data_IF_193367689073
#
_entry.id   IF_193367689073
#
_cell.length_a   1.000
_cell.length_b   1.000
_cell.length_c   1.000
_cell.angle_alpha   90.00
_cell.angle_beta   90.00
_cell.angle_gamma   90.00
#
_symmetry.space_group_name_H-M   'P 1'
#
loop_
_entity.id
_entity.type
_entity.pdbx_description
1 polymer ?
#
# COMPACT_ATOMS: atom_id res chain seq x y z
N UNK A 1 -21.22 13.03 -4.94
CA UNK A 1 -20.04 13.69 -5.81
C UNK A 1 -18.58 12.69 -5.56
N UNK A 2 -17.84 12.56 -6.51
CA UNK A 2 -16.80 11.69 -6.70
C UNK A 2 -16.38 11.93 -5.38
N UNK A 3 -16.07 10.92 -4.27
CA UNK A 3 -15.42 11.11 -3.44
C UNK A 3 -15.89 11.64 -1.92
N UNK A 4 -17.61 11.70 -2.58
CA UNK A 4 -18.37 12.04 -1.17
C UNK A 4 -19.26 10.61 -1.02
N UNK A 5 -19.18 10.52 0.44
CA UNK A 5 -20.03 8.84 0.81
C UNK A 5 -21.36 9.56 1.32
N UNK A 6 -22.46 8.70 0.41
CA UNK A 6 -23.92 9.13 0.96
C UNK A 6 -24.06 7.94 2.03
N UNK A 7 -24.66 8.22 3.05
CA UNK A 7 -25.01 7.78 4.32
C UNK A 7 -25.79 6.73 3.97
N UNK A 8 -25.43 5.39 4.40
CA UNK A 8 -25.91 4.36 3.98
C UNK A 8 -25.80 3.00 3.17
N UNK A 9 -25.13 4.58 2.62
CA UNK A 9 -24.65 3.25 0.20
C UNK A 9 -23.93 2.23 0.54
N UNK A 10 -23.67 1.92 1.73
CA UNK A 10 -22.85 0.27 1.39
C UNK A 10 -23.61 -0.85 2.90
N UNK A 11 -24.20 -0.07 3.46
CA UNK A 11 -25.45 -1.06 4.69
C UNK A 11 -25.62 -2.34 3.71
N UNK A 12 -24.64 -4.06 4.58
CA UNK A 12 -24.85 -4.90 4.19
C UNK A 12 -24.16 -5.40 3.12
N UNK A 13 -23.25 -4.53 2.78
CA UNK A 13 -22.07 -5.03 1.81
C UNK A 13 -20.77 -5.37 2.84
N UNK A 14 -19.73 -5.98 2.77
CA UNK A 14 -18.44 -6.30 3.23
C UNK A 14 -17.72 -5.56 2.22
N UNK A 15 -16.44 -4.89 3.08
CA UNK A 15 -15.01 -4.35 2.17
C UNK A 15 -13.74 -4.88 2.75
N UNK A 16 -13.29 -5.82 2.22
CA UNK A 16 -11.66 -5.66 2.36
C UNK A 16 -10.41 -4.87 2.18
N UNK A 17 -9.95 -4.47 2.92
CA UNK A 17 -8.82 -3.99 3.23
C UNK A 17 -7.45 -4.59 2.99
N UNK A 18 -6.60 -4.22 2.49
CA UNK A 18 -5.36 -5.13 2.49
C UNK A 18 -4.20 -4.50 2.63
N UNK A 19 -3.29 -4.61 3.41
CA UNK A 19 -1.90 -3.72 3.52
C UNK A 19 -1.05 -4.71 4.25
N UNK A 20 0.14 -3.98 4.84
CA UNK A 20 1.03 -4.82 4.90
C UNK A 20 1.28 -4.93 6.50
N UNK A 21 0.03 -4.43 7.28
CA UNK A 21 -0.16 -4.64 8.83
C UNK A 21 0.71 -3.46 9.84
N UNK A 22 0.78 -4.14 11.05
CA UNK A 22 1.39 -3.19 12.35
C UNK A 22 0.89 -1.67 12.25
N UNK A 23 1.74 -0.66 12.64
CA UNK A 23 1.15 0.29 12.60
C UNK A 23 1.01 1.41 11.75
N UNK A 24 1.38 0.38 10.16
CA UNK A 24 0.86 1.44 9.37
C UNK A 24 -0.55 1.53 8.69
N UNK A 25 -0.82 -0.13 8.66
CA UNK A 25 -1.91 -0.29 8.46
C UNK A 25 -2.94 -0.43 9.14
N UNK A 26 -2.31 -0.17 10.86
CA UNK A 26 -3.82 0.39 11.94
C UNK A 26 -4.27 1.72 11.43
N UNK A 27 -2.99 2.57 11.01
CA UNK A 27 -3.50 4.12 10.07
C UNK A 27 -4.03 4.39 9.27
N UNK A 28 -4.34 3.45 8.12
CA UNK A 28 -4.94 3.50 7.21
C UNK A 28 -6.19 3.05 7.62
N UNK A 29 -6.34 2.03 8.32
CA UNK A 29 -7.63 1.74 9.07
C UNK A 29 -8.74 2.95 9.81
N UNK A 30 -7.91 3.53 10.46
CA UNK A 30 -8.30 4.37 11.24
C UNK A 30 -8.34 5.84 10.36
N UNK A 31 -7.88 6.32 9.12
CA UNK A 31 -8.19 6.86 8.17
C UNK A 31 -9.85 6.66 7.35
N UNK A 32 -9.80 5.36 7.15
CA UNK A 32 -10.90 4.83 6.87
C UNK A 32 -12.16 4.79 7.52
N UNK A 33 -12.18 4.99 8.71
CA UNK A 33 -13.25 5.25 10.00
C UNK A 33 -14.27 6.10 9.53
N UNK A 34 -14.41 7.30 8.83
CA UNK A 34 -15.45 8.03 8.66
C UNK A 34 -16.26 7.45 7.42
N UNK A 35 -15.32 7.14 6.42
CA UNK A 35 -16.17 6.74 5.37
C UNK A 35 -17.03 5.03 5.82
N UNK A 36 -16.47 4.38 6.88
CA UNK A 36 -16.85 2.94 7.03
C UNK A 36 -18.34 3.71 7.98
N UNK A 37 -18.07 4.52 9.17
CA UNK A 37 -19.40 5.10 9.36
C UNK A 37 -20.42 5.62 8.94
N UNK A 38 -20.16 6.88 8.19
CA UNK A 38 -21.10 6.77 6.85
C UNK A 38 -21.75 5.92 6.22
N UNK A 39 -20.67 5.25 5.40
CA UNK A 39 -21.00 4.48 4.31
C UNK A 39 -22.13 3.16 4.64
N UNK A 40 -21.96 2.99 6.31
CA UNK A 40 -22.28 1.81 6.78
C UNK A 40 -21.81 0.29 6.26
N UNK A 41 -20.64 -0.10 5.55
CA UNK A 41 -19.91 -0.91 4.83
C UNK A 41 -19.54 -1.56 6.52
N UNK A 42 -19.45 -3.18 5.96
CA UNK A 42 -18.56 -3.81 7.03
C UNK A 42 -16.84 -4.40 6.75
N UNK A 43 -16.58 -3.04 7.08
CA UNK A 43 -14.69 -3.11 6.59
C UNK A 43 -13.49 -4.56 7.83
N UNK A 44 -13.61 -5.16 6.50
CA UNK A 44 -12.11 -6.32 6.96
C UNK A 44 -10.90 -6.00 6.47
N UNK A 45 -10.10 -6.40 6.94
CA UNK A 45 -8.81 -6.37 6.95
C UNK A 45 -7.88 -7.57 6.49
N UNK A 46 -7.24 -7.47 6.15
CA UNK A 46 -5.96 -8.51 5.66
C UNK A 46 -4.98 -8.38 5.00
N UNK A 47 -3.67 -9.14 5.28
CA UNK A 47 -2.54 -8.60 5.50
C UNK A 47 -1.74 -9.96 5.10
N UNK A 48 -0.17 -9.79 5.19
CA UNK A 48 0.31 -8.53 4.38
C UNK A 48 0.27 -8.58 2.60
N UNK A 49 0.08 -7.74 2.31
CA UNK A 49 -0.11 -8.00 0.83
C UNK A 49 1.22 -8.63 0.49
N UNK A 50 0.66 -9.64 -0.48
CA UNK A 50 1.30 -10.92 -1.40
C UNK A 50 0.77 -10.88 -2.75
N UNK A 51 1.80 -11.06 -3.73
CA UNK A 51 1.23 -10.83 -5.12
C UNK A 51 0.99 -12.20 -5.62
N UNK A 52 1.62 -13.30 -4.67
CA UNK A 52 1.21 -14.62 -5.03
C UNK A 52 0.01 -14.99 -4.28
N UNK A 53 -0.46 -14.17 -3.25
CA UNK A 53 -1.75 -14.69 -2.78
C UNK A 53 -2.95 -13.95 -3.74
N UNK A 54 -2.75 -12.90 -3.94
CA UNK A 54 -3.57 -12.24 -4.92
C UNK A 54 -3.69 -12.83 -6.33
N UNK A 55 -2.72 -13.57 -6.68
CA UNK A 55 -2.65 -14.15 -7.88
C UNK A 55 -3.45 -14.97 -7.79
N UNK A 56 -2.74 -16.20 -6.62
CA UNK A 56 -3.72 -17.51 -6.25
C UNK A 56 -5.51 -16.94 -6.25
N UNK A 57 -5.43 -16.05 -5.83
CA UNK A 57 -7.05 -15.77 -5.94
C UNK A 57 -7.56 -15.46 -6.78
N UNK A 58 -7.20 -14.76 -7.62
CA UNK A 58 -7.70 -14.58 -9.03
C UNK A 58 -7.61 -16.03 -9.83
N UNK A 59 -6.53 -16.45 -9.72
CA UNK A 59 -6.34 -17.79 -10.41
C UNK A 59 -7.47 -19.43 -10.21
N UNK A 60 -7.95 -18.71 -9.01
CA UNK A 60 -8.97 -19.81 -8.21
C UNK A 60 -10.03 -19.75 -8.50
N UNK A 61 -10.64 -18.03 -9.21
CA UNK A 61 -11.46 -17.07 -9.18
C UNK A 61 -12.42 -17.26 -7.54
N UNK A 62 -11.68 -17.44 -6.71
CA UNK A 62 -11.94 -17.13 -5.16
C UNK A 62 -11.12 -15.87 -4.56
N UNK A 63 -11.53 -14.77 -5.02
CA UNK A 63 -11.23 -13.36 -5.01
C UNK A 63 -12.14 -13.08 -3.79
N UNK A 64 -11.48 -13.06 -2.64
CA UNK A 64 -11.78 -11.85 -1.19
C UNK A 64 -11.43 -10.78 -0.92
N UNK A 65 -10.08 -10.20 -1.80
CA UNK A 65 -9.53 -8.69 -1.83
C UNK A 65 -10.14 -8.05 -2.41
N UNK A 66 -10.57 -6.48 -2.02
CA UNK A 66 -11.06 -5.47 -2.70
C UNK A 66 -10.28 -4.38 -2.75
N UNK A 67 -9.55 -3.95 -1.79
CA UNK A 67 -9.04 -2.94 -2.27
C UNK A 67 -7.71 -2.67 -1.55
N UNK A 68 -6.02 -3.55 -2.23
CA UNK A 68 -5.16 -3.58 -2.22
C UNK A 68 -4.28 -2.46 -2.30
N UNK A 69 -3.59 -2.53 -0.79
CA UNK A 69 -2.29 -1.47 -0.95
C UNK A 69 -1.32 -2.00 -1.46
N UNK A 70 -0.59 -1.50 -2.12
CA UNK A 70 0.51 -2.26 -2.59
C UNK A 70 1.74 -1.27 -2.91
N UNK A 71 2.91 -1.43 -3.75
CA UNK A 71 3.96 -0.59 -4.27
C UNK A 71 3.66 -0.26 -5.48
N UNK A 72 4.69 0.67 -6.17
CA UNK A 72 3.71 1.18 -7.48
C UNK A 72 3.88 0.23 -8.97
N UNK A 73 5.18 -0.88 -8.36
CA UNK A 73 5.39 -1.69 -9.81
C UNK A 73 4.06 -2.76 -9.78
N UNK A 74 3.50 -3.52 -8.64
CA UNK A 74 2.30 -4.47 -9.05
C UNK A 74 1.59 -4.07 -9.95
N UNK A 75 0.72 -3.24 -9.89
CA UNK A 75 -0.82 -2.79 -10.57
C UNK A 75 -0.04 -2.04 -11.34
N UNK A 76 1.27 -1.90 -11.63
CA UNK A 76 1.47 -1.39 -13.48
C UNK A 76 2.06 -2.42 -14.18
N UNK A 77 2.54 -3.73 -13.46
CA UNK A 77 2.89 -5.05 -14.28
C UNK A 77 1.81 -6.05 -14.51
N UNK A 78 0.68 -6.02 -13.70
CA UNK A 78 -0.18 -6.71 -13.71
C UNK A 78 -1.89 -6.49 -14.15
N UNK A 79 -1.65 -5.06 -14.24
CA UNK A 79 -3.03 -4.08 -15.08
C UNK A 79 -4.02 -5.26 -15.73
N UNK A 80 -4.92 -5.29 -15.24
CA UNK A 80 -5.98 -5.89 -16.11
C UNK A 80 -5.74 -7.26 -16.32
N UNK A 81 -4.68 -8.10 -15.56
CA UNK A 81 -4.59 -9.29 -15.00
C UNK A 81 -4.96 -9.63 -13.09
N UNK A 82 -4.04 -9.23 -12.69
CA UNK A 82 -4.06 -9.08 -11.22
C UNK A 82 -5.00 -8.02 -10.44
N UNK A 83 -5.26 -6.84 -11.07
CA UNK A 83 -5.35 -5.44 -10.68
C UNK A 83 -6.77 -5.12 -12.35
N UNK A 84 -8.00 -4.61 -11.58
CA UNK A 84 -8.84 -4.09 -12.43
C UNK A 84 -8.32 -2.91 -12.91
N UNK A 85 -8.77 -2.65 -14.27
CA UNK A 85 -8.38 -1.10 -14.30
C UNK A 85 -9.47 -0.23 -14.01
N UNK A 86 -9.37 0.90 -13.45
CA UNK A 86 -10.30 1.43 -12.37
C UNK A 86 -10.87 2.87 -13.03
N UNK A 87 -12.10 2.95 -12.32
CA UNK A 87 -12.82 4.26 -13.51
C UNK A 87 -13.09 5.83 -12.68
N UNK A 88 -12.02 6.39 -13.42
CA UNK A 88 -11.68 7.59 -13.29
C UNK A 88 -12.74 8.63 -12.97
N UNK A 89 -14.00 8.24 -13.89
CA UNK A 89 -15.27 9.20 -13.99
C UNK A 89 -15.88 9.15 -12.47
N UNK A 90 -15.27 7.74 -11.55
CA UNK A 90 -16.00 7.97 -10.20
C UNK A 90 -14.85 8.21 -9.07
N UNK A 91 -13.66 8.59 -9.16
CA UNK A 91 -12.48 9.08 -8.39
C UNK A 91 -12.18 10.34 -9.04
N UNK A 92 -11.85 10.59 -8.13
CA UNK A 92 -11.11 12.47 -8.29
C UNK A 92 -9.91 12.22 -7.91
N UNK A 93 -9.15 12.66 -8.92
CA UNK A 93 -7.74 13.02 -8.89
C UNK A 93 -7.20 13.94 -9.39
N UNK A 94 -8.58 14.88 -9.31
CA UNK A 94 -7.51 16.39 -9.23
C UNK A 94 -6.48 16.92 -8.51
N UNK A 95 -6.55 16.29 -7.23
CA UNK A 95 -5.44 16.84 -6.26
C UNK A 95 -4.20 15.85 -6.26
N UNK A 96 -3.90 14.93 -7.04
CA UNK A 96 -2.97 13.99 -7.39
C UNK A 96 -2.09 14.78 -8.18
N UNK A 97 -0.78 14.64 -7.76
CA UNK A 97 0.44 14.91 -8.47
C UNK A 97 0.63 14.18 -9.97
N UNK A 98 1.07 14.88 -11.38
CA UNK A 98 0.89 14.39 -12.18
C UNK A 98 1.94 13.12 -12.56
N UNK A 99 1.72 12.01 -13.38
CA UNK A 99 2.67 11.12 -13.14
C UNK A 99 2.75 9.68 -12.06
N UNK A 100 1.81 10.26 -11.16
CA UNK A 100 1.66 9.04 -10.01
C UNK A 100 0.51 7.76 -10.01
N UNK A 101 -0.54 8.62 -11.63
CA UNK A 101 -1.55 7.56 -11.70
C UNK A 101 -1.71 6.53 -12.57
N UNK A 102 -1.69 5.61 -12.68
CA UNK A 102 -2.06 4.22 -13.94
C UNK A 102 -3.22 4.10 -13.97
N UNK A 103 -3.59 2.98 -14.65
CA UNK A 103 -4.91 2.79 -15.39
C UNK A 103 -5.35 1.63 -14.21
N UNK A 104 -4.58 0.93 -13.60
CA UNK A 104 -4.68 0.31 -12.54
C UNK A 104 -4.30 0.76 -11.01
N UNK A 105 -4.20 1.73 -10.64
CA UNK A 105 -3.86 2.38 -9.28
C UNK A 105 -4.39 3.55 -9.37
N UNK A 106 -4.43 4.33 -7.77
CA UNK A 106 -4.19 6.07 -7.79
C UNK A 106 -3.04 5.63 -6.27
N UNK A 107 -2.47 6.49 -6.23
CA UNK A 107 -1.56 6.71 -5.20
C UNK A 107 -2.50 6.53 -3.40
N UNK A 108 -2.15 5.77 -2.43
CA UNK A 108 -2.48 5.77 -1.51
C UNK A 108 -1.27 7.18 -0.09
N UNK A 109 -0.04 6.68 -0.63
CA UNK A 109 0.23 7.44 -0.07
C UNK A 109 2.16 7.52 -0.32
N UNK A 110 3.27 8.72 -0.50
CA UNK A 110 4.55 8.20 -1.14
C UNK A 110 5.31 8.43 0.07
N UNK A 111 6.36 7.25 -0.02
CA UNK A 111 7.64 6.80 1.03
C UNK A 111 8.92 7.01 0.55
N UNK A 112 9.43 6.52 1.49
CA UNK A 112 11.41 6.90 1.03
C UNK A 112 11.93 5.33 1.39
N UNK A 113 12.53 4.96 0.68
CA UNK A 113 13.47 3.79 1.14
C UNK A 113 14.85 4.82 1.78
N UNK A 114 15.24 5.01 3.16
CA UNK A 114 16.40 5.56 3.89
C UNK A 114 17.61 4.44 4.14
N UNK A 115 18.32 5.26 3.91
CA UNK A 115 19.45 4.28 4.72
C UNK A 115 19.63 4.96 6.08
N UNK A 116 19.14 3.79 6.97
CA UNK A 116 19.32 3.50 8.51
C UNK A 116 20.01 2.95 8.96
N UNK A 117 21.02 2.84 10.32
CA UNK A 117 21.79 2.77 10.91
C UNK A 117 22.15 2.82 12.51
N UNK A 118 22.33 2.04 13.48
CA UNK A 118 22.62 1.81 14.51
C UNK A 118 23.80 2.98 15.07
N UNK A 119 23.31 4.27 15.59
CA UNK A 119 23.70 5.29 16.32
C UNK A 119 24.90 4.52 17.29
N UNK A 120 24.42 3.82 18.26
CA UNK A 120 25.42 2.98 19.19
C UNK A 120 26.54 2.43 18.82
N UNK A 121 26.10 2.30 17.59
CA UNK A 121 27.52 1.38 17.00
C UNK A 121 28.62 1.94 15.81
N UNK A 122 28.00 2.94 14.86
CA UNK A 122 29.06 3.54 14.14
C UNK A 122 29.51 4.86 14.80
N UNK A 123 28.54 5.56 16.08
CA UNK A 123 28.87 6.93 16.90
C UNK A 123 29.29 8.10 15.35
N UNK A 124 30.46 8.39 15.52
CA UNK A 124 31.13 9.70 14.40
C UNK A 124 31.59 9.31 13.28
N UNK A 125 31.17 7.49 13.03
CA UNK A 125 32.11 7.35 11.48
C UNK A 125 30.47 6.79 11.34
N UNK A 126 29.13 6.98 10.66
CA UNK A 126 28.36 6.39 10.03
C UNK A 126 28.31 5.83 8.65
N UNK A 127 27.39 5.19 8.10
CA UNK A 127 27.25 4.82 6.34
C UNK A 127 26.68 5.76 5.93
N UNK A 128 27.24 6.63 4.87
CA UNK A 128 26.61 7.87 4.24
C UNK A 128 26.22 7.95 2.81
N UNK A 129 26.12 6.53 2.30
CA UNK A 129 25.75 6.02 1.24
C UNK A 129 25.66 4.85 0.75
N UNK A 130 24.68 4.41 -0.08
CA UNK A 130 24.62 2.76 -0.65
C UNK A 130 25.70 2.05 -0.65
N UNK A 131 26.86 2.74 -1.29
CA UNK A 131 28.37 2.49 -1.34
C UNK A 131 29.18 1.73 0.15
N UNK A 132 28.94 2.82 1.03
CA UNK A 132 29.03 2.62 2.71
C UNK A 132 28.20 1.52 3.19
N UNK A 133 26.88 1.08 2.81
CA UNK A 133 26.06 -0.11 3.29
C UNK A 133 26.91 -0.84 2.83
N UNK A 134 26.95 -1.09 1.56
CA UNK A 134 27.28 -2.63 0.83
C UNK A 134 29.56 -2.86 1.47
N UNK A 135 29.41 -1.59 1.90
CA UNK A 135 31.14 -1.96 2.27
C UNK A 135 31.38 -2.75 3.72
N UNK A 136 31.21 -4.38 3.86
CA UNK A 136 31.12 -4.44 4.85
C UNK A 136 32.81 -4.92 5.28
N UNK A 137 33.93 -4.10 5.08
CA UNK A 137 34.94 -4.58 5.85
C UNK A 137 34.84 -3.07 6.70
N UNK A 138 34.74 -1.69 5.81
CA UNK A 138 34.76 -0.24 6.55
C UNK A 138 33.60 -0.67 8.05
N UNK A 139 32.14 -0.82 7.57
CA UNK A 139 31.01 -0.74 8.43
C UNK A 139 30.88 -2.30 8.67
N UNK A 140 31.60 -3.09 9.32
CA UNK A 140 31.31 -4.34 9.88
C UNK A 140 29.95 -4.64 10.71
N UNK A 141 28.73 -5.53 10.02
CA UNK A 141 27.71 -6.14 10.58
C UNK A 141 26.52 -6.30 10.09
N UNK A 142 25.38 -6.53 10.60
CA UNK A 142 24.35 -7.62 10.16
C UNK A 142 23.55 -6.09 9.35
N UNK A 143 23.08 -7.02 8.41
CA UNK A 143 22.20 -5.49 7.03
C UNK A 143 20.95 -6.21 7.00
N UNK A 144 19.98 -5.42 7.07
CA UNK A 144 18.62 -5.60 6.45
C UNK A 144 18.21 -4.73 5.23
N UNK A 145 17.75 -5.62 4.21
CA UNK A 145 17.10 -4.71 2.97
C UNK A 145 15.81 -5.59 2.78
N UNK A 146 14.68 -4.45 2.30
CA UNK A 146 13.70 -5.12 2.11
C UNK A 146 13.09 -5.35 0.99
#
# INVERSE_FOLDING_TARGET
VAGEVAEGSLKGKTLTFVSYGGIYQDGQIAALKEFVDKSGVTLLSDGPTEISKLQAQVESGNVTWDVVDTGDFPPYVYCGKLFQKLDFSKIDTSNIPEGQISECSVPAMNYGVVLMYNTEKYKDNPPKSWKDFFDIEKFPGSRALE
#
